data_IF_847418191965
#
_entry.id   IF_847418191965
#
_cell.length_a   1.000
_cell.length_b   1.000
_cell.length_c   1.000
_cell.angle_alpha   90.00
_cell.angle_beta   90.00
_cell.angle_gamma   90.00
#
_symmetry.space_group_name_H-M   'P 1'
#
loop_
_entity.id
_entity.type
_entity.pdbx_description
1 polymer ?
#
# COMPACT_ATOMS: atom_id res chain seq x y z
N UNK A 1 58.06 18.66 16.61
CA UNK A 1 58.22 19.08 15.22
C UNK A 1 58.10 17.59 14.22
N UNK A 2 57.17 18.09 13.17
CA UNK A 2 57.31 17.34 12.23
C UNK A 2 56.60 15.68 11.72
N UNK A 3 55.58 15.38 11.51
CA UNK A 3 55.44 14.73 10.17
C UNK A 3 56.02 12.51 10.48
N UNK A 4 55.23 12.25 10.86
CA UNK A 4 55.15 10.57 10.71
C UNK A 4 54.14 10.37 9.18
N UNK A 5 54.74 9.88 7.96
CA UNK A 5 54.51 9.51 6.98
C UNK A 5 54.11 7.76 7.13
N UNK A 6 53.11 7.78 6.35
CA UNK A 6 52.06 5.88 6.37
C UNK A 6 53.17 5.37 5.39
N UNK A 7 52.87 3.94 5.63
CA UNK A 7 52.26 3.38 4.74
C UNK A 7 51.16 2.31 5.28
N UNK A 8 49.59 2.66 4.61
CA UNK A 8 48.66 1.65 3.57
C UNK A 8 49.04 0.36 4.17
N UNK A 9 47.78 -0.17 4.47
CA UNK A 9 47.39 -1.47 4.22
C UNK A 9 45.69 -1.71 4.47
N UNK A 10 44.67 -1.20 3.74
CA UNK A 10 43.69 -1.05 4.03
C UNK A 10 42.71 -1.96 3.72
N UNK A 11 42.83 -3.00 3.98
CA UNK A 11 41.76 -4.37 3.49
C UNK A 11 40.49 -3.50 3.33
N UNK A 12 40.08 -3.61 1.94
CA UNK A 12 38.37 -3.41 1.38
C UNK A 12 38.09 -4.59 1.29
N UNK A 13 37.15 -5.20 2.62
CA UNK A 13 36.40 -6.37 2.32
C UNK A 13 34.97 -5.79 1.55
N UNK A 14 34.83 -5.63 0.17
CA UNK A 14 34.03 -5.41 -0.27
C UNK A 14 33.10 -6.31 -0.07
N UNK A 15 31.59 -5.77 1.12
CA UNK A 15 30.77 -6.45 0.84
C UNK A 15 29.58 -6.15 -0.10
N UNK A 16 29.75 -7.01 -1.31
CA UNK A 16 28.44 -6.52 -2.15
C UNK A 16 27.42 -7.54 -1.19
N UNK A 17 26.74 -6.68 -0.75
CA UNK A 17 25.21 -6.55 -0.36
C UNK A 17 24.34 -6.26 -1.47
N UNK A 18 23.99 -7.70 -2.58
CA UNK A 18 23.44 -7.57 -3.15
C UNK A 18 22.44 -6.60 -2.68
N UNK A 19 21.88 -5.65 -3.26
CA UNK A 19 20.65 -4.76 -3.20
C UNK A 19 19.36 -5.85 -3.54
N UNK A 20 18.49 -5.84 -2.70
CA UNK A 20 17.26 -6.84 -2.63
C UNK A 20 16.54 -5.75 -4.08
N UNK A 21 16.58 -5.77 -4.72
CA UNK A 21 16.24 -4.83 -6.36
C UNK A 21 14.65 -5.17 -6.04
N UNK A 22 14.27 -3.79 -5.61
CA UNK A 22 12.44 -4.22 -5.34
C UNK A 22 12.01 -4.42 -7.00
N UNK A 23 11.25 -5.42 -7.36
CA UNK A 23 10.69 -6.12 -7.82
C UNK A 23 10.21 -4.84 -8.95
N UNK A 24 10.37 -4.58 -10.36
CA UNK A 24 9.45 -3.91 -11.16
C UNK A 24 8.00 -3.95 -10.78
N UNK A 25 7.72 -2.75 -10.30
CA UNK A 25 6.26 -2.33 -10.00
C UNK A 25 5.49 -2.35 -11.27
N UNK A 26 5.03 -3.70 -11.60
CA UNK A 26 4.37 -4.55 -12.80
C UNK A 26 3.16 -3.58 -12.75
N UNK A 27 2.87 -2.30 -13.95
CA UNK A 27 1.43 -1.72 -13.47
C UNK A 27 0.21 -2.54 -13.42
N UNK A 28 -0.05 -3.53 -13.48
CA UNK A 28 -1.25 -4.51 -14.54
C UNK A 28 -1.20 -5.37 -13.63
N UNK A 29 -0.17 -5.62 -12.37
CA UNK A 29 -0.59 -6.63 -11.37
C UNK A 29 -1.91 -6.30 -10.51
N UNK A 30 -2.74 -7.42 -10.42
CA UNK A 30 -4.42 -7.80 -10.18
C UNK A 30 -3.90 -7.40 -8.26
N UNK A 31 -4.90 -6.94 -7.73
CA UNK A 31 -4.49 -6.90 -6.00
C UNK A 31 -4.20 -8.53 -5.95
N UNK A 32 -3.28 -9.03 -4.96
CA UNK A 32 -2.83 -10.04 -4.48
C UNK A 32 -4.16 -10.50 -2.93
N UNK A 33 -4.61 -11.09 -3.76
CA UNK A 33 -5.87 -11.63 -2.98
C UNK A 33 -6.13 -13.42 -2.59
N UNK A 34 -4.73 -13.90 -2.66
CA UNK A 34 -4.05 -15.42 -2.56
C UNK A 34 -4.91 -16.03 -1.17
N UNK A 35 -4.91 -15.01 -0.47
CA UNK A 35 -4.99 -15.05 1.03
C UNK A 35 -5.43 -14.51 1.93
N UNK A 36 -6.43 -14.33 3.21
CA UNK A 36 -6.57 -12.96 3.92
C UNK A 36 -5.82 -12.46 4.36
N UNK A 37 -4.77 -12.88 4.73
CA UNK A 37 -3.22 -11.95 5.15
C UNK A 37 -3.10 -10.32 3.69
N UNK A 38 -3.22 -11.71 2.85
CA UNK A 38 -2.05 -10.77 1.59
C UNK A 38 -3.10 -10.04 1.20
N UNK A 39 -4.48 -10.30 1.40
CA UNK A 39 -6.27 -9.06 0.60
C UNK A 39 -5.70 -8.01 2.02
N UNK A 40 -5.97 -8.20 3.36
CA UNK A 40 -6.01 -7.29 4.19
C UNK A 40 -5.14 -6.30 4.04
N UNK A 41 -3.74 -6.76 4.39
CA UNK A 41 -2.37 -5.82 4.59
C UNK A 41 -2.07 -4.92 3.08
N UNK A 42 -2.82 -5.79 2.31
CA UNK A 42 -2.45 -5.60 0.95
C UNK A 42 -2.98 -4.36 0.45
N UNK A 43 -5.04 -4.33 1.43
CA UNK A 43 -5.93 -3.16 1.04
C UNK A 43 -5.28 -2.59 1.99
N UNK A 44 -4.87 -2.38 2.73
CA UNK A 44 -4.58 -1.46 4.11
C UNK A 44 -3.12 -0.14 3.67
N UNK A 45 -2.54 -1.41 3.45
CA UNK A 45 -1.16 -0.68 2.59
C UNK A 45 -1.22 0.18 1.44
N UNK A 46 -1.99 -0.63 0.18
CA UNK A 46 -2.56 0.67 -0.65
C UNK A 46 -3.21 1.41 -0.33
N UNK A 47 -4.18 1.85 0.63
CA UNK A 47 -5.02 3.14 0.81
C UNK A 47 -4.34 4.06 1.65
N UNK A 48 -3.12 3.81 2.43
CA UNK A 48 -1.77 4.08 3.57
C UNK A 48 -1.12 5.03 2.57
N UNK A 49 -0.57 4.10 1.41
CA UNK A 49 0.48 4.71 0.48
C UNK A 49 -1.14 5.92 -0.24
N UNK A 50 -2.06 5.93 -0.57
CA UNK A 50 -2.69 6.62 -1.25
C UNK A 50 -3.23 8.15 -0.44
N UNK A 51 -3.32 7.91 1.17
CA UNK A 51 -3.44 8.72 1.96
C UNK A 51 -1.76 9.66 1.97
N UNK A 52 -1.12 9.04 2.07
CA UNK A 52 0.08 9.64 2.22
C UNK A 52 1.07 10.13 1.21
N UNK A 53 0.42 9.63 -0.21
CA UNK A 53 0.39 10.53 -1.62
C UNK A 53 0.03 11.94 -1.49
N UNK A 54 -1.13 12.00 -0.86
CA UNK A 54 -1.57 13.53 -0.32
C UNK A 54 -1.86 14.25 0.86
N UNK A 55 -1.74 13.92 1.93
CA UNK A 55 -1.56 14.12 2.87
C UNK A 55 -0.28 13.91 3.70
N UNK A 56 0.55 12.88 3.50
CA UNK A 56 1.82 12.73 4.09
C UNK A 56 2.90 13.83 3.97
N UNK A 57 3.85 13.30 4.59
CA UNK A 57 5.39 14.94 5.06
C UNK A 57 5.32 15.39 2.97
N UNK A 58 5.41 14.58 1.80
CA UNK A 58 5.90 14.63 0.91
C UNK A 58 4.42 14.92 0.09
N UNK A 59 3.43 14.52 0.45
CA UNK A 59 1.72 14.79 -0.15
C UNK A 59 1.78 16.22 -0.78
N UNK A 60 0.83 15.96 -2.09
CA UNK A 60 0.55 17.10 -2.58
C UNK A 60 0.24 18.17 -1.88
N UNK A 61 -0.76 18.08 -0.84
CA UNK A 61 -1.56 18.97 -0.10
C UNK A 61 -0.17 19.60 0.85
N UNK A 62 0.15 18.75 1.69
CA UNK A 62 1.47 18.86 2.45
C UNK A 62 2.68 20.31 2.18
N UNK A 63 2.74 19.62 0.88
CA UNK A 63 4.20 20.59 0.04
C UNK A 63 3.43 21.72 -0.45
N UNK A 64 2.45 21.64 -0.60
CA UNK A 64 1.61 23.05 -1.49
C UNK A 64 1.41 24.15 -0.39
N UNK A 65 0.72 23.05 1.45
CA UNK A 65 0.52 24.30 2.06
C UNK A 65 1.77 24.63 2.69
N UNK A 66 3.37 24.05 2.49
CA UNK A 66 4.64 24.65 3.01
C UNK A 66 5.15 25.45 2.15
N UNK A 67 4.83 25.45 1.47
CA UNK A 67 5.31 26.32 -0.24
C UNK A 67 4.95 28.02 -0.23
N UNK A 68 5.45 29.10 -0.96
CA UNK A 68 4.75 30.00 -1.01
C UNK A 68 4.06 30.57 -2.03
N UNK A 69 3.62 29.27 -3.02
CA UNK A 69 2.71 29.31 -3.96
C UNK A 69 1.21 29.81 -3.78
N UNK A 70 0.97 30.46 -4.44
CA UNK A 70 -0.67 30.81 -4.77
C UNK A 70 -1.17 29.50 -5.45
N UNK A 71 -0.62 28.84 -5.64
CA UNK A 71 -1.55 27.73 -6.49
C UNK A 71 -0.88 26.43 -6.47
N UNK A 72 -1.10 25.27 -6.89
CA UNK A 72 -0.23 23.94 -6.98
C UNK A 72 0.03 23.81 -8.05
N UNK A 73 1.53 23.37 -7.74
CA UNK A 73 2.26 23.04 -9.12
C UNK A 73 1.87 22.10 -10.08
N UNK A 74 1.20 22.59 -11.08
CA UNK A 74 0.65 22.06 -12.06
C UNK A 74 1.78 20.31 -12.53
N UNK A 75 3.55 20.35 -12.46
CA UNK A 75 3.82 18.87 -12.64
C UNK A 75 3.66 18.03 -11.61
N UNK A 76 3.76 18.39 -10.43
CA UNK A 76 3.80 17.51 -9.00
C UNK A 76 2.45 16.96 -9.21
N UNK A 77 1.12 18.16 -9.03
CA UNK A 77 -0.62 17.72 -9.14
C UNK A 77 -0.37 16.61 -10.41
N UNK A 78 0.02 16.49 -11.22
CA UNK A 78 -0.30 15.63 -12.33
C UNK A 78 0.01 14.38 -11.67
N UNK A 79 1.44 14.34 -11.63
CA UNK A 79 2.01 12.99 -10.98
C UNK A 79 1.12 12.22 -9.94
N UNK A 80 0.73 13.12 -8.84
CA UNK A 80 -0.01 12.68 -7.76
C UNK A 80 -0.76 12.27 -7.89
N UNK A 81 -1.48 12.79 -9.43
CA UNK A 81 -3.27 12.46 -9.90
C UNK A 81 -3.42 11.12 -10.55
N UNK A 82 -1.64 10.94 -11.66
CA UNK A 82 -1.92 9.82 -11.71
C UNK A 82 -1.30 8.51 -11.21
N UNK A 83 -0.61 8.95 -9.90
CA UNK A 83 -0.76 7.48 -8.86
C UNK A 83 -1.82 7.40 -8.04
N UNK A 84 -2.39 8.50 -7.59
CA UNK A 84 -4.14 8.63 -7.09
C UNK A 84 -4.90 7.65 -8.18
N UNK A 85 -5.18 7.65 -9.28
CA UNK A 85 -5.59 7.49 -10.39
C UNK A 85 -5.49 5.18 -10.21
N UNK A 86 -3.86 5.47 -10.09
CA UNK A 86 -3.73 3.94 -10.46
C UNK A 86 -4.30 3.30 -9.08
N UNK A 87 -3.69 3.46 -8.04
CA UNK A 87 -4.15 3.33 -6.77
C UNK A 87 -5.46 3.43 -6.44
N UNK A 88 -6.42 3.92 -7.00
CA UNK A 88 -8.08 3.77 -7.02
C UNK A 88 -8.32 2.26 -7.66
N UNK A 89 -7.78 2.45 -8.84
CA UNK A 89 -8.47 0.96 -9.50
C UNK A 89 -7.95 -0.25 -8.73
N UNK A 90 -6.59 -0.08 -7.98
CA UNK A 90 -5.88 -1.45 -7.36
C UNK A 90 -6.87 -1.59 -6.06
N UNK A 91 -7.30 -0.73 -5.23
CA UNK A 91 -7.80 -0.72 -4.19
C UNK A 91 -9.08 -1.59 -4.25
N UNK A 92 -9.83 -1.47 -5.51
CA UNK A 92 -11.27 -1.62 -5.99
C UNK A 92 -11.31 -3.12 -6.22
N UNK A 93 -10.05 -4.12 -6.61
CA UNK A 93 -10.14 -5.64 -6.91
C UNK A 93 -9.73 -6.59 -5.16
N UNK A 94 -9.84 -5.33 -4.57
CA UNK A 94 -9.85 -5.99 -3.21
C UNK A 94 -11.15 -6.39 -2.38
N UNK A 95 -12.13 -5.80 -3.03
CA UNK A 95 -13.49 -5.81 -2.83
C UNK A 95 -14.34 -6.62 -4.22
N UNK A 96 -15.37 -7.47 -3.28
CA UNK A 96 -16.48 -8.03 -3.91
C UNK A 96 -17.43 -7.18 -4.70
N UNK A 97 -17.66 -6.95 -5.63
CA UNK A 97 -18.46 -5.73 -6.23
C UNK A 97 -19.54 -6.39 -7.54
N UNK A 98 -19.61 -7.22 -7.03
CA UNK A 98 -20.39 -8.37 -8.35
C UNK A 98 -21.94 -7.88 -8.61
N UNK A 99 -22.42 -7.67 -7.17
CA UNK A 99 -23.35 -6.89 -6.85
C UNK A 99 -24.07 -5.57 -6.99
N UNK A 100 -23.33 -4.86 -7.48
CA UNK A 100 -23.08 -3.02 -7.87
C UNK A 100 -23.37 -2.99 -9.52
N UNK A 101 -24.45 -2.26 -9.73
CA UNK A 101 -24.69 -2.39 -11.36
C UNK A 101 -23.78 -1.21 -12.03
N UNK A 102 -23.36 -2.13 -13.39
CA UNK A 102 -21.78 -1.26 -13.98
C UNK A 102 -22.19 0.09 -13.74
N UNK A 103 -23.16 0.69 -14.53
CA UNK A 103 -23.56 1.95 -14.70
C UNK A 103 -22.96 2.78 -13.28
N UNK A 104 -23.43 2.79 -12.27
CA UNK A 104 -22.69 3.33 -10.72
C UNK A 104 -21.25 2.59 -10.21
N UNK A 105 -20.62 1.52 -11.18
CA UNK A 105 -19.65 0.96 -10.50
C UNK A 105 -18.55 1.56 -9.80
N UNK A 106 -17.94 2.52 -10.94
CA UNK A 106 -16.87 3.15 -10.92
C UNK A 106 -17.21 4.25 -9.65
N UNK A 107 -18.56 4.95 -9.37
CA UNK A 107 -18.82 5.85 -8.35
C UNK A 107 -18.83 5.14 -6.95
N UNK A 108 -19.34 3.85 -6.61
CA UNK A 108 -19.31 3.10 -5.80
C UNK A 108 -17.87 2.88 -5.08
N UNK A 109 -17.75 1.93 -6.16
CA UNK A 109 -16.11 1.13 -5.75
C UNK A 109 -15.66 2.22 -5.34
N UNK A 110 -15.11 3.42 -5.33
CA UNK A 110 -14.31 4.11 -4.48
C UNK A 110 -15.38 4.40 -3.32
N UNK A 111 -16.61 4.47 -3.06
CA UNK A 111 -16.63 4.92 -1.70
C UNK A 111 -16.98 4.21 -0.63
N UNK A 112 -16.85 2.85 -1.23
CA UNK A 112 -17.11 1.47 -0.12
C UNK A 112 -15.41 1.43 0.08
N UNK A 113 -14.38 1.32 -1.12
CA UNK A 113 -13.26 1.77 -0.32
C UNK A 113 -12.79 2.15 0.50
N UNK A 114 -13.10 3.93 0.31
CA UNK A 114 -13.11 4.96 1.51
C UNK A 114 -13.50 4.19 2.75
N UNK A 115 -14.91 4.05 2.76
CA UNK A 115 -15.90 3.46 3.92
C UNK A 115 -15.25 2.30 4.64
N UNK A 116 -14.38 1.48 3.75
CA UNK A 116 -14.08 0.07 4.50
C UNK A 116 -12.83 0.54 5.26
N UNK A 117 -11.95 1.24 4.61
CA UNK A 117 -10.79 2.08 5.00
C UNK A 117 -11.16 2.72 6.56
N UNK A 118 -12.19 3.85 6.68
CA UNK A 118 -12.12 4.30 8.11
C UNK A 118 -13.06 3.05 8.93
N UNK A 119 -13.86 2.17 8.16
CA UNK A 119 -13.72 1.07 9.35
C UNK A 119 -12.67 0.26 9.86
N UNK A 120 -11.91 0.00 8.92
CA UNK A 120 -10.69 -0.94 9.31
C UNK A 120 -9.93 0.06 10.41
N UNK A 121 -9.88 1.42 10.23
CA UNK A 121 -9.30 2.30 11.27
C UNK A 121 -9.39 2.01 12.31
N UNK A 122 -10.96 2.10 12.69
CA UNK A 122 -11.40 2.48 13.94
C UNK A 122 -11.46 0.92 14.72
N UNK A 123 -11.21 -0.11 14.22
CA UNK A 123 -11.27 -1.08 14.89
C UNK A 123 -9.89 -2.03 15.36
N UNK A 124 -9.68 -2.43 16.55
CA UNK A 124 -8.69 -3.50 16.83
C UNK A 124 -8.15 -4.53 15.88
N UNK A 125 -7.18 -4.62 14.91
CA UNK A 125 -6.75 -5.37 13.58
C UNK A 125 -5.75 -6.04 14.49
N UNK A 126 -6.20 -7.66 14.21
CA UNK A 126 -5.02 -8.84 14.32
C UNK A 126 -3.26 -9.04 14.10
N UNK A 127 -2.94 -9.22 14.94
CA UNK A 127 -1.35 -9.40 14.20
C UNK A 127 -1.62 -9.88 13.60
N UNK A 128 -0.09 -8.98 12.34
CA UNK A 128 -0.33 -9.69 10.96
C UNK A 128 -0.13 -11.55 10.87
N UNK A 129 0.97 -12.02 11.78
CA UNK A 129 0.78 -13.36 11.88
C UNK A 129 -0.27 -14.35 12.49
N UNK A 130 -1.17 -13.64 13.03
CA UNK A 130 -2.45 -14.04 12.90
C UNK A 130 -3.51 -14.17 12.43
N UNK A 131 -3.36 -13.47 11.30
CA UNK A 131 -4.28 -13.64 10.00
C UNK A 131 -3.84 -14.75 9.00
N UNK A 132 -4.81 -15.88 8.37
CA UNK A 132 -4.16 -16.64 8.26
C UNK A 132 -3.61 -16.25 5.95
N UNK A 133 -2.87 -17.14 6.35
CA UNK A 133 -1.56 -17.20 5.01
C UNK A 133 -2.60 -18.21 4.18
N UNK A 134 -2.15 -18.05 2.72
CA UNK A 134 -2.44 -19.09 1.65
C UNK A 134 -2.16 -20.53 2.09
N UNK A 135 -1.37 -20.59 2.98
CA UNK A 135 -0.97 -22.43 3.32
C UNK A 135 -1.89 -22.49 4.87
N UNK A 136 -1.94 -21.83 5.65
CA UNK A 136 -2.82 -22.20 6.62
C UNK A 136 -4.19 -21.94 6.14
N UNK A 137 -4.36 -21.53 4.91
CA UNK A 137 -5.99 -21.59 4.04
C UNK A 137 -5.99 -23.15 3.52
N UNK A 138 -4.91 -24.19 3.01
CA UNK A 138 -5.22 -25.14 2.38
C UNK A 138 -5.94 -25.89 3.01
N UNK A 139 -5.37 -26.15 3.92
CA UNK A 139 -5.78 -27.44 5.23
C UNK A 139 -7.39 -26.96 5.59
N UNK A 140 -7.96 -25.60 5.65
CA UNK A 140 -9.17 -25.42 5.58
C UNK A 140 -10.49 -25.89 5.05
N UNK A 141 -11.66 -26.64 5.28
CA UNK A 141 -13.06 -26.65 4.42
C UNK A 141 -13.43 -25.67 4.04
N UNK A 142 -13.44 -24.78 4.85
CA UNK A 142 -14.08 -23.35 4.38
C UNK A 142 -13.14 -22.29 3.68
N UNK A 143 -13.00 -21.75 2.84
CA UNK A 143 -11.96 -20.92 2.08
C UNK A 143 -12.07 -19.10 2.97
N UNK A 144 -13.34 -19.15 3.40
CA UNK A 144 -13.51 -18.14 3.95
C UNK A 144 -12.65 -17.35 5.39
N UNK A 145 -12.55 -16.35 5.78
CA UNK A 145 -11.77 -16.05 7.21
C UNK A 145 -12.33 -14.85 6.90
N UNK A 146 -13.21 -14.50 8.57
CA UNK A 146 -13.58 -13.52 9.28
C UNK A 146 -13.09 -12.80 10.13
N UNK A 147 -12.90 -11.40 9.86
CA UNK A 147 -12.33 -10.47 11.11
C UNK A 147 -12.80 -10.67 12.17
N UNK A 148 -11.49 -10.71 13.09
CA UNK A 148 -12.06 -10.59 14.73
C UNK A 148 -13.08 -9.77 15.11
N UNK A 149 -14.40 -9.90 15.80
CA UNK A 149 -15.26 -8.87 16.35
C UNK A 149 -15.97 -8.30 15.07
N UNK A 150 -15.69 -8.76 13.83
CA UNK A 150 -16.48 -7.92 12.64
C UNK A 150 -17.45 -9.22 12.08
N UNK A 151 -18.44 -8.49 11.17
CA UNK A 151 -19.31 -9.72 10.12
C UNK A 151 -18.16 -9.70 8.96
N UNK A 152 -17.17 -8.88 8.46
CA UNK A 152 -16.14 -8.73 7.51
C UNK A 152 -15.88 -10.16 7.12
N UNK A 153 -16.23 -10.63 6.04
CA UNK A 153 -15.63 -11.73 5.53
C UNK A 153 -14.36 -12.00 4.66
N UNK A 154 -13.20 -12.45 4.39
CA UNK A 154 -12.62 -12.65 3.57
C UNK A 154 -12.10 -13.86 2.82
N UNK A 155 -12.70 -13.91 1.57
CA UNK A 155 -12.20 -15.20 0.65
C UNK A 155 -11.30 -15.45 0.14
#
# INVERSE_FOLDING_TARGET
MHHRFAPILLLLVACFSKGLGAAPSAPLLAADTSSPRSTLFGFIATMDERCNSLLGPEGLVTTYLQSSRLFLDKAATQSHMTRLSKTRKLTAHYLDLSRIPIAILEQQSWRLTIQLKEILDRMPLPAIQEVPDAEAMQGRTFKKWKIPDSDLTIA
#
